data_IF_028733590388
#
_entry.id   IF_028733590388
#
_cell.length_a   1.000
_cell.length_b   1.000
_cell.length_c   1.000
_cell.angle_alpha   90.00
_cell.angle_beta   90.00
_cell.angle_gamma   90.00
#
_symmetry.space_group_name_H-M   'P 1'
#
loop_
_entity.id
_entity.type
_entity.pdbx_description
1 polymer ?
#
# COMPACT_ATOMS: atom_id res chain seq x y z
N UNK A 1 -33.83 20.31 -10.40
CA UNK A 1 -33.69 19.99 -11.54
C UNK A 1 -31.80 19.76 -11.48
N UNK A 2 -32.28 17.94 -12.28
CA UNK A 2 -31.05 17.38 -11.91
C UNK A 2 -29.96 17.88 -12.56
N UNK A 3 -29.05 18.24 -12.01
CA UNK A 3 -27.53 18.37 -12.78
C UNK A 3 -26.98 17.47 -13.47
N UNK A 4 -27.32 16.11 -13.17
CA UNK A 4 -26.88 14.78 -13.36
C UNK A 4 -27.17 14.40 -14.99
N UNK A 5 -27.88 15.34 -16.03
CA UNK A 5 -27.85 15.07 -17.04
C UNK A 5 -26.74 15.58 -18.14
N UNK A 6 -26.13 16.89 -17.97
CA UNK A 6 -24.92 17.62 -18.39
C UNK A 6 -23.63 17.36 -18.68
N UNK A 7 -23.41 15.73 -18.94
CA UNK A 7 -22.24 15.65 -19.33
C UNK A 7 -22.27 14.12 -20.38
N UNK A 8 -22.97 14.39 -21.07
CA UNK A 8 -23.62 13.33 -22.26
C UNK A 8 -22.18 13.39 -23.13
N UNK A 9 -21.37 14.69 -23.42
CA UNK A 9 -20.06 14.88 -24.22
C UNK A 9 -19.09 14.96 -23.60
N UNK A 10 -18.70 14.01 -22.70
CA UNK A 10 -17.28 14.08 -22.16
C UNK A 10 -17.18 12.39 -22.77
N UNK A 11 -16.32 12.49 -23.64
CA UNK A 11 -15.89 11.03 -23.97
C UNK A 11 -15.59 10.08 -22.34
N UNK A 12 -16.61 9.21 -21.87
CA UNK A 12 -16.36 8.14 -20.98
C UNK A 12 -14.85 7.58 -21.38
N UNK A 13 -13.72 7.79 -20.17
CA UNK A 13 -12.58 7.48 -20.46
C UNK A 13 -12.62 6.26 -20.44
N UNK A 14 -12.04 5.37 -21.44
CA UNK A 14 -11.83 3.80 -22.16
C UNK A 14 -11.27 3.23 -20.98
N UNK A 15 -11.74 2.80 -20.15
CA UNK A 15 -10.93 1.62 -19.60
C UNK A 15 -10.28 0.55 -20.16
N UNK A 16 -8.99 0.97 -20.08
CA UNK A 16 -7.89 -0.17 -20.37
C UNK A 16 -8.11 -1.45 -20.66
N UNK A 17 -8.84 -2.09 -21.60
CA UNK A 17 -8.86 -2.93 -21.84
C UNK A 17 -8.00 -4.39 -21.68
N UNK A 18 -7.37 -5.03 -20.46
CA UNK A 18 -6.17 -5.60 -20.82
C UNK A 18 -6.37 -7.22 -21.37
N UNK A 19 -6.09 -7.73 -22.78
CA UNK A 19 -6.00 -8.94 -22.64
C UNK A 19 -5.45 -10.58 -22.35
N UNK A 20 -4.56 -10.43 -21.35
CA UNK A 20 -3.77 -11.56 -20.95
C UNK A 20 -3.66 -10.60 -19.44
N UNK A 21 -3.49 -11.72 -18.23
CA UNK A 21 -3.17 -11.70 -16.97
C UNK A 21 -1.74 -12.17 -17.05
N UNK A 22 -0.53 -11.95 -16.13
CA UNK A 22 0.88 -12.28 -15.37
C UNK A 22 0.96 -12.54 -14.64
N UNK A 23 1.03 -13.91 -13.85
CA UNK A 23 1.51 -13.48 -12.38
C UNK A 23 3.39 -13.78 -12.27
N UNK A 24 3.41 -12.86 -11.51
CA UNK A 24 5.31 -13.12 -11.20
C UNK A 24 5.65 -12.85 -9.88
N UNK A 25 7.05 -13.46 -9.57
CA UNK A 25 7.55 -12.96 -8.20
C UNK A 25 7.87 -11.63 -8.27
N UNK A 26 7.48 -10.67 -6.72
CA UNK A 26 7.84 -9.07 -6.99
C UNK A 26 9.45 -8.76 -6.08
N UNK A 27 10.09 -8.59 -6.74
CA UNK A 27 11.66 -8.32 -6.26
C UNK A 27 11.69 -6.99 -5.58
N UNK A 28 12.30 -6.63 -4.21
CA UNK A 28 12.38 -5.73 -3.26
C UNK A 28 12.40 -4.54 -4.16
N UNK A 29 13.08 -4.52 -5.22
CA UNK A 29 12.88 -2.99 -5.88
C UNK A 29 11.12 -2.58 -6.68
N UNK A 30 10.58 -4.17 -6.82
CA UNK A 30 9.51 -3.68 -7.73
C UNK A 30 8.53 -3.47 -6.03
N UNK A 31 8.40 -4.24 -5.45
CA UNK A 31 7.70 -3.93 -3.99
C UNK A 31 7.71 -1.98 -3.21
N UNK A 32 9.07 -1.78 -3.53
CA UNK A 32 9.37 -0.63 -3.19
C UNK A 32 8.54 1.12 -4.14
N UNK A 33 8.73 0.10 -5.49
CA UNK A 33 8.23 0.67 -6.72
C UNK A 33 6.65 1.16 -6.47
N UNK A 34 6.03 0.03 -5.84
CA UNK A 34 4.15 -0.03 -5.59
C UNK A 34 4.01 1.06 -4.47
N UNK A 35 5.03 1.53 -3.59
CA UNK A 35 4.66 1.99 -2.01
C UNK A 35 5.06 3.58 -2.51
N UNK A 36 4.16 4.32 -1.77
CA UNK A 36 3.84 5.35 -1.50
C UNK A 36 4.33 6.12 0.32
N UNK A 37 5.15 5.26 0.84
CA UNK A 37 6.25 5.62 2.07
C UNK A 37 6.28 4.43 2.55
N UNK A 38 7.11 4.08 3.91
CA UNK A 38 7.71 3.37 4.49
C UNK A 38 6.81 3.50 5.76
N UNK A 39 6.00 2.52 6.64
CA UNK A 39 6.02 2.28 7.71
C UNK A 39 6.53 1.81 9.06
N UNK A 40 6.79 3.10 9.52
CA UNK A 40 7.63 2.73 11.15
C UNK A 40 7.49 2.48 12.11
N UNK A 41 5.97 3.22 12.23
CA UNK A 41 5.61 2.61 13.95
C UNK A 41 4.20 1.71 13.76
N UNK A 42 3.92 0.94 14.62
CA UNK A 42 3.05 0.10 15.08
C UNK A 42 1.36 0.85 14.66
N UNK A 43 1.17 2.55 15.74
CA UNK A 43 0.38 2.82 15.80
C UNK A 43 -0.88 3.17 14.62
N UNK A 44 -2.21 3.29 15.10
CA UNK A 44 -3.22 2.90 14.05
C UNK A 44 -3.65 4.34 14.35
N UNK A 45 -4.89 4.67 14.90
CA UNK A 45 -5.46 6.15 15.16
C UNK A 45 -5.04 6.37 16.72
N UNK A 46 -5.45 7.69 17.08
CA UNK A 46 -5.41 8.50 18.25
C UNK A 46 -6.45 8.51 18.58
N UNK A 47 -6.33 8.03 20.06
CA UNK A 47 -7.42 7.39 21.20
C UNK A 47 -8.53 8.72 21.44
N UNK A 48 -8.16 10.01 21.63
CA UNK A 48 -8.94 10.92 21.61
C UNK A 48 -9.47 11.70 20.48
N UNK A 49 -8.40 11.63 19.53
CA UNK A 49 -8.95 12.52 18.25
C UNK A 49 -9.51 11.35 17.51
N UNK A 50 -8.88 10.32 16.86
CA UNK A 50 -9.68 9.41 16.78
C UNK A 50 -9.02 9.54 14.52
N UNK A 51 -7.80 10.55 14.69
CA UNK A 51 -6.95 11.24 13.52
C UNK A 51 -5.80 9.69 13.62
N UNK A 52 -5.65 9.62 12.47
CA UNK A 52 -4.55 8.29 11.77
C UNK A 52 -3.26 9.42 12.39
N UNK A 53 -2.39 8.57 12.93
CA UNK A 53 -1.08 8.68 13.69
C UNK A 53 -0.04 8.62 11.69
N UNK A 54 0.88 9.85 12.70
CA UNK A 54 1.62 9.62 11.49
C UNK A 54 3.02 8.45 11.23
N UNK A 55 3.19 8.28 10.28
CA UNK A 55 3.88 7.04 10.12
C UNK A 55 3.81 5.53 10.55
N UNK A 56 2.67 5.55 11.47
CA UNK A 56 1.81 4.72 11.48
C UNK A 56 1.02 3.94 9.92
N UNK A 57 0.16 2.71 11.00
CA UNK A 57 -0.42 1.84 9.55
C UNK A 57 -1.67 2.19 8.92
N UNK A 58 -1.93 3.94 9.79
CA UNK A 58 -3.31 4.06 8.82
C UNK A 58 -2.83 5.87 8.16
N UNK A 59 -1.47 6.02 8.22
CA UNK A 59 -1.05 7.43 7.87
C UNK A 59 -1.74 8.28 6.66
N UNK A 60 -2.06 9.60 6.73
CA UNK A 60 -2.82 9.62 5.79
C UNK A 60 -2.23 10.42 5.08
N UNK A 61 -0.58 10.30 4.66
CA UNK A 61 0.47 10.92 4.23
C UNK A 61 0.73 9.75 3.08
N UNK A 62 0.73 8.66 3.51
CA UNK A 62 1.46 7.71 3.04
C UNK A 62 -0.32 6.81 1.69
N UNK A 63 -1.10 6.89 2.95
CA UNK A 63 -2.48 6.53 1.85
C UNK A 63 -2.99 7.17 1.31
N UNK A 64 -3.18 8.77 1.52
CA UNK A 64 -4.00 9.92 1.20
C UNK A 64 -4.93 9.78 2.41
N UNK A 65 -5.80 11.20 2.21
CA UNK A 65 -6.83 11.72 2.96
C UNK A 65 -7.81 11.42 3.30
N UNK A 66 -8.10 11.47 4.81
CA UNK A 66 -9.37 10.66 5.18
C UNK A 66 -10.96 11.21 4.56
N UNK A 67 -10.74 12.34 4.03
CA UNK A 67 -12.24 13.20 3.75
C UNK A 67 -11.61 13.45 2.08
N UNK A 68 -12.69 13.50 1.39
CA UNK A 68 -13.06 14.17 -0.23
C UNK A 68 -12.08 15.87 -0.51
N UNK A 69 -10.68 15.89 -0.79
CA UNK A 69 -10.46 17.05 -1.10
C UNK A 69 -10.28 17.75 -0.09
N UNK A 70 -9.55 17.18 1.39
CA UNK A 70 -9.18 17.62 2.25
C UNK A 70 -8.29 17.41 3.31
N UNK A 71 -6.94 18.32 3.68
CA UNK A 71 -6.22 17.74 3.95
C UNK A 71 -6.15 17.19 5.57
N UNK A 72 -5.25 16.65 6.20
CA UNK A 72 -5.35 15.83 7.71
C UNK A 72 -5.61 16.93 8.29
N UNK A 73 -5.02 18.12 8.74
CA UNK A 73 -4.74 19.03 9.51
C UNK A 73 -5.67 20.51 9.08
N UNK A 74 -6.77 19.98 7.90
CA UNK A 74 -7.99 20.89 7.24
C UNK A 74 -7.32 22.41 7.09
N UNK A 75 -6.10 22.48 6.48
CA UNK A 75 -5.53 24.13 6.09
C UNK A 75 -6.11 24.37 4.84
N UNK A 76 -6.00 22.59 4.06
CA UNK A 76 -6.10 22.71 2.69
C UNK A 76 -7.39 22.20 2.49
N UNK A 77 -8.67 22.73 2.32
CA UNK A 77 -10.29 22.55 2.37
C UNK A 77 -10.95 22.45 0.92
N UNK A 78 -11.46 21.88 0.65
CA UNK A 78 -12.39 22.23 -0.97
C UNK A 78 -11.57 21.57 -2.09
N UNK A 79 -12.19 21.51 -3.34
CA UNK A 79 -11.73 21.17 -4.52
C UNK A 79 -10.92 21.82 -5.23
N UNK A 80 -10.69 23.08 -5.01
CA UNK A 80 -9.79 24.53 -5.56
C UNK A 80 -8.31 24.21 -4.85
N UNK A 81 -8.40 23.21 -3.77
CA UNK A 81 -6.99 23.06 -3.45
C UNK A 81 -5.98 21.31 -3.87
N UNK A 82 -7.35 20.72 -5.18
CA UNK A 82 -6.98 19.73 -5.50
C UNK A 82 -5.41 19.54 -6.26
N UNK A 83 -4.41 18.22 -5.66
CA UNK A 83 -3.24 18.16 -6.25
C UNK A 83 -2.29 18.97 -5.32
N UNK A 84 -2.50 19.66 -4.76
CA UNK A 84 -1.31 20.37 -3.40
C UNK A 84 -0.84 19.19 -2.31
N UNK A 85 -0.27 19.79 -1.84
CA UNK A 85 0.48 18.24 -0.91
C UNK A 85 0.99 19.64 0.34
N UNK A 86 0.32 19.06 1.68
CA UNK A 86 0.18 19.85 2.75
C UNK A 86 1.12 20.45 3.21
N UNK A 87 2.18 21.40 3.88
CA UNK A 87 3.14 21.38 4.30
C UNK A 87 3.28 21.27 5.80
N UNK A 88 2.25 21.19 6.51
CA UNK A 88 1.99 20.96 7.56
C UNK A 88 1.90 19.52 7.82
N UNK A 89 1.49 18.86 7.08
CA UNK A 89 0.50 17.25 7.29
C UNK A 89 1.42 16.53 6.45
N UNK A 90 1.67 16.94 5.36
CA UNK A 90 2.30 16.00 3.77
C UNK A 90 0.95 15.34 3.76
N UNK A 91 -0.15 15.53 4.01
CA UNK A 91 -1.07 14.71 2.97
C UNK A 91 -1.59 15.46 1.45
N UNK A 92 -1.24 15.46 0.33
CA UNK A 92 -2.28 15.60 -0.76
C UNK A 92 -3.69 15.16 -0.59
N UNK A 93 -4.54 16.64 -1.03
CA UNK A 93 -5.30 17.27 -1.14
C UNK A 93 -5.93 15.80 -2.60
N UNK A 94 -6.48 15.13 -2.27
CA UNK A 94 -7.69 14.50 -3.51
C UNK A 94 -8.70 13.51 -2.62
N UNK A 95 -8.75 12.75 -3.76
CA UNK A 95 -10.24 12.10 -3.36
C UNK A 95 -10.11 10.47 -1.98
N UNK A 96 -10.65 10.59 -0.86
CA UNK A 96 -10.39 9.65 0.06
C UNK A 96 -10.60 8.30 -0.91
N UNK A 97 -11.39 8.13 -1.57
CA UNK A 97 -11.07 6.69 -2.32
C UNK A 97 -9.53 6.33 -2.84
N UNK A 98 -8.59 6.97 -3.18
CA UNK A 98 -7.33 6.54 -3.05
C UNK A 98 -6.35 5.85 -1.91
N UNK A 99 -7.08 5.95 -0.52
CA UNK A 99 -6.63 4.99 0.52
C UNK A 99 -6.75 3.80 0.01
N UNK A 100 -7.42 3.03 -0.84
CA UNK A 100 -8.32 1.55 -1.49
C UNK A 100 -6.97 0.95 -2.69
N UNK A 101 -6.15 2.31 -3.11
CA UNK A 101 -5.54 1.92 -4.45
C UNK A 101 -4.13 1.79 -3.59
N UNK A 102 -3.16 3.43 -3.20
CA UNK A 102 -2.29 3.47 -2.40
C UNK A 102 -1.53 1.80 -1.54
N UNK A 103 -0.28 1.43 -1.87
CA UNK A 103 0.37 0.64 -0.99
C UNK A 103 1.43 1.16 -0.21
N UNK A 104 1.64 0.88 1.08
CA UNK A 104 3.06 1.00 1.85
C UNK A 104 3.87 -0.13 1.68
N UNK A 105 5.14 -0.12 2.48
CA UNK A 105 5.83 -1.08 2.74
C UNK A 105 6.46 -0.68 4.10
N UNK A 106 6.77 -1.84 4.88
CA UNK A 106 7.85 -2.16 5.38
C UNK A 106 9.58 -2.54 5.70
N UNK A 107 10.19 -2.03 5.50
CA UNK A 107 11.45 -2.54 5.45
C UNK A 107 12.13 -3.52 6.62
N UNK A 108 12.31 -4.53 6.41
CA UNK A 108 12.68 -5.78 7.34
C UNK A 108 14.15 -5.47 7.59
N UNK A 109 14.39 -5.54 9.12
CA UNK A 109 15.56 -5.54 9.09
C UNK A 109 16.97 -6.75 9.03
N UNK A 110 16.04 -7.81 9.11
CA UNK A 110 16.20 -9.19 8.87
C UNK A 110 15.79 -9.69 7.06
N UNK A 111 16.58 -10.30 6.04
CA UNK A 111 15.41 -11.03 5.41
C UNK A 111 14.50 -12.20 6.21
N UNK A 112 13.33 -12.60 5.74
CA UNK A 112 12.75 -13.13 6.30
C UNK A 112 12.43 -14.55 4.78
N UNK A 113 11.81 -15.59 5.08
CA UNK A 113 11.70 -16.90 4.17
C UNK A 113 10.12 -16.80 4.44
N UNK A 114 9.68 -16.15 2.90
CA UNK A 114 8.34 -16.36 2.73
C UNK A 114 7.67 -17.87 2.69
N UNK A 115 6.41 -17.62 3.38
CA UNK A 115 6.14 -19.13 4.28
C UNK A 115 5.31 -19.67 3.07
N UNK A 116 4.63 -19.27 2.08
CA UNK A 116 4.67 -20.13 0.78
C UNK A 116 5.14 -20.88 0.08
N UNK A 117 6.61 -19.70 -0.24
CA UNK A 117 7.63 -21.29 -0.89
C UNK A 117 7.92 -22.06 0.28
N UNK A 118 8.43 -21.82 1.50
CA UNK A 118 8.80 -23.01 2.31
C UNK A 118 8.14 -23.69 2.79
N UNK A 119 6.45 -23.46 3.42
CA UNK A 119 5.90 -24.88 4.20
C UNK A 119 4.85 -25.46 2.74
N UNK A 120 4.91 -24.88 1.77
CA UNK A 120 3.96 -25.26 0.99
C UNK A 120 4.61 -26.53 0.76
N UNK A 121 3.67 -27.91 -0.13
CA UNK A 121 4.02 -29.19 -0.29
C UNK A 121 3.46 -29.33 -1.90
N UNK A 122 4.67 -29.48 -3.16
CA UNK A 122 6.11 -29.32 -2.26
C UNK A 122 6.81 -27.97 -2.18
N UNK A 123 7.79 -28.07 -1.28
CA UNK A 123 8.19 -27.11 -1.07
C UNK A 123 9.17 -26.43 -1.77
N UNK A 124 9.13 -25.57 -2.91
CA UNK A 124 9.46 -25.09 -3.55
C UNK A 124 11.37 -24.28 -3.31
N UNK A 125 11.77 -23.80 -1.74
CA UNK A 125 12.65 -23.58 -1.67
C UNK A 125 13.69 -24.82 -1.70
N UNK A 126 13.03 -26.31 -1.01
CA UNK A 126 13.65 -27.15 -0.41
C UNK A 126 14.18 -28.14 -1.98
N UNK A 127 13.04 -27.59 -2.82
CA UNK A 127 13.50 -29.02 -3.90
C UNK A 127 14.73 -27.73 -5.10
N UNK A 128 14.49 -26.18 -4.69
CA UNK A 128 15.55 -25.53 -5.37
C UNK A 128 16.98 -25.78 -4.62
N UNK A 129 16.87 -26.50 -3.59
CA UNK A 129 18.46 -26.12 -2.57
C UNK A 129 18.73 -27.99 -2.88
N UNK A 130 17.97 -29.28 -3.00
CA UNK A 130 17.99 -30.19 -2.98
C UNK A 130 18.54 -30.99 -1.90
N UNK A 131 17.71 -30.48 -0.39
CA UNK A 131 17.45 -30.96 0.43
C UNK A 131 15.89 -30.78 1.42
N UNK A 132 16.15 -31.80 2.59
CA UNK A 132 15.04 -31.97 3.22
C UNK A 132 14.73 -30.82 2.98
N UNK A 133 12.86 -30.84 3.48
CA UNK A 133 12.47 -29.62 4.15
C UNK A 133 12.84 -29.41 5.48
N UNK A 134 13.04 -30.84 6.04
CA UNK A 134 13.54 -30.90 8.13
C UNK A 134 15.06 -29.78 8.21
N UNK A 135 15.75 -30.15 7.12
CA UNK A 135 17.09 -29.64 7.12
C UNK A 135 17.45 -28.25 6.89
N UNK A 136 16.34 -27.89 6.11
CA UNK A 136 15.71 -26.06 5.45
C UNK A 136 15.25 -25.48 7.02
N UNK A 137 14.32 -25.97 7.63
CA UNK A 137 13.45 -25.42 8.54
C UNK A 137 14.54 -25.40 9.92
N UNK A 138 15.53 -26.54 9.91
CA UNK A 138 16.70 -26.26 11.42
C UNK A 138 17.33 -25.07 10.95
N UNK A 139 17.80 -24.98 9.81
CA UNK A 139 18.57 -23.68 9.41
C UNK A 139 17.99 -22.85 9.56
N UNK A 140 16.76 -22.25 9.24
CA UNK A 140 15.52 -21.12 9.56
C UNK A 140 15.48 -20.75 10.58
N UNK A 141 15.35 -21.92 11.58
CA UNK A 141 15.22 -21.55 12.96
C UNK A 141 16.23 -21.92 13.78
N UNK A 142 17.18 -22.14 13.37
CA UNK A 142 18.60 -21.96 14.28
C UNK A 142 18.75 -23.04 15.19
N UNK A 143 18.41 -24.21 14.91
CA UNK A 143 18.35 -25.50 15.27
C UNK A 143 19.90 -26.00 14.89
N UNK A 144 20.36 -26.29 15.97
CA UNK A 144 21.48 -27.13 15.54
C UNK A 144 21.49 -28.69 15.72
#
# INVERSE_FOLDING_TARGET
>A
MNQEVLNIFNPVPVTPTFDQIKIALASPEKIRSWSFGEIKKPETINYRTFKPERDGLFCARIFGPTKDYECLCGKYKRMKYKGIICEKCGVEVTLARVRRERMGHIELAAPVAHIWFLKSLPSRISLMLDMALKDVERVLYFEN
#
